data_IF_098277541237
#
_entry.id   IF_098277541237
#
_cell.length_a   1.000
_cell.length_b   1.000
_cell.length_c   1.000
_cell.angle_alpha   90.00
_cell.angle_beta   90.00
_cell.angle_gamma   90.00
#
_symmetry.space_group_name_H-M   'P 1'
#
loop_
_entity.id
_entity.type
_entity.pdbx_description
1 polymer ?
#
# COMPACT_ATOMS: atom_id res chain seq x y z
N UNK A 1 -23.36 -10.01 20.37
CA UNK A 1 -22.58 -10.29 20.54
C UNK A 1 -22.79 -12.19 20.51
N UNK A 2 -21.94 -12.73 19.31
CA UNK A 2 -22.06 -14.15 19.06
C UNK A 2 -20.72 -14.48 19.68
N UNK A 3 -20.35 -14.96 20.39
CA UNK A 3 -19.14 -15.60 20.72
C UNK A 3 -18.36 -15.04 21.63
N UNK A 4 -18.73 -13.84 22.11
CA UNK A 4 -17.75 -13.00 22.71
C UNK A 4 -17.51 -11.94 21.75
N UNK A 5 -17.93 -11.65 20.01
CA UNK A 5 -17.87 -11.03 19.17
C UNK A 5 -19.09 -10.14 18.71
N UNK A 6 -18.49 -8.74 18.47
CA UNK A 6 -19.29 -7.78 18.56
C UNK A 6 -20.20 -7.91 16.93
N UNK A 7 -21.22 -8.53 16.64
CA UNK A 7 -21.38 -8.73 14.87
C UNK A 7 -22.67 -7.87 15.06
N UNK A 8 -22.34 -6.81 13.68
CA UNK A 8 -23.53 -5.81 12.97
C UNK A 8 -23.63 -6.06 11.45
N UNK A 9 -24.27 -6.91 10.93
CA UNK A 9 -24.76 -7.59 9.42
C UNK A 9 -25.71 -7.74 9.23
N UNK A 10 -25.60 -7.31 7.77
CA UNK A 10 -27.13 -7.46 7.02
C UNK A 10 -28.03 -6.69 7.78
N UNK A 11 -28.23 -5.36 7.83
CA UNK A 11 -29.16 -4.94 8.62
C UNK A 11 -29.56 -4.10 7.41
N UNK A 12 -30.77 -4.41 7.14
CA UNK A 12 -31.37 -3.64 5.33
C UNK A 12 -31.94 -1.88 5.53
N UNK A 13 -33.06 -1.89 5.07
CA UNK A 13 -33.94 -0.40 5.71
C UNK A 13 -33.58 -0.44 6.73
N UNK A 14 -33.17 -0.81 8.17
CA UNK A 14 -33.01 -0.33 9.36
C UNK A 14 -33.48 1.11 9.89
N UNK A 15 -34.55 1.48 9.67
CA UNK A 15 -35.08 2.88 9.39
C UNK A 15 -34.16 4.00 10.73
N UNK A 16 -33.40 4.82 10.14
CA UNK A 16 -32.67 5.84 10.19
C UNK A 16 -32.20 5.67 11.25
N UNK A 17 -30.78 5.58 11.40
CA UNK A 17 -29.75 5.45 12.62
C UNK A 17 -29.95 4.08 13.65
N UNK A 18 -29.13 3.22 13.48
CA UNK A 18 -28.64 2.08 14.22
C UNK A 18 -27.06 3.00 14.98
N UNK A 19 -27.45 3.51 16.22
CA UNK A 19 -26.60 3.53 16.50
C UNK A 19 -26.28 2.42 17.79
N UNK A 20 -24.69 2.19 17.47
CA UNK A 20 -24.03 1.13 18.41
C UNK A 20 -22.87 2.25 19.41
N UNK A 21 -23.56 2.67 20.54
CA UNK A 21 -22.72 3.13 21.79
C UNK A 21 -21.94 1.76 22.14
N UNK A 22 -20.79 1.53 22.25
CA UNK A 22 -19.68 0.52 22.47
C UNK A 22 -18.24 1.57 23.04
N UNK A 23 -19.10 2.86 24.01
CA UNK A 23 -18.03 3.76 24.45
C UNK A 23 -17.69 3.18 25.79
N UNK A 24 -18.14 2.38 26.46
CA UNK A 24 -17.67 1.27 28.02
C UNK A 24 -16.39 -0.21 27.37
N UNK A 25 -16.93 0.19 26.14
CA UNK A 25 -16.29 -1.49 25.64
C UNK A 25 -14.71 -1.20 25.52
N UNK A 26 -13.83 -1.66 26.92
CA UNK A 26 -12.44 -1.57 26.77
C UNK A 26 -11.92 -2.95 25.70
N UNK A 27 -12.11 -3.83 25.89
CA UNK A 27 -11.75 -5.48 25.22
C UNK A 27 -12.53 -5.86 24.29
N UNK A 28 -12.42 -6.41 22.49
CA UNK A 28 -13.43 -7.09 22.46
C UNK A 28 -12.48 -8.22 22.15
N UNK A 29 -12.59 -9.55 22.67
CA UNK A 29 -11.81 -10.37 22.84
C UNK A 29 -11.79 -11.49 21.69
N UNK A 30 -12.92 -11.40 20.88
CA UNK A 30 -13.09 -12.00 19.81
C UNK A 30 -13.76 -11.17 18.44
N UNK A 31 -13.36 -9.65 18.26
CA UNK A 31 -13.22 -8.78 17.54
C UNK A 31 -14.97 -7.89 17.15
N UNK A 32 -15.24 -6.92 16.83
CA UNK A 32 -16.06 -5.79 15.86
C UNK A 32 -15.94 -6.42 14.72
N UNK A 33 -17.37 -6.29 14.00
CA UNK A 33 -17.68 -6.82 12.62
C UNK A 33 -18.68 -6.11 12.41
N UNK A 34 -18.55 -5.22 11.27
CA UNK A 34 -19.97 -4.41 10.83
C UNK A 34 -19.67 -4.16 9.07
N UNK A 35 -20.62 -5.40 8.84
CA UNK A 35 -20.96 -5.82 7.29
C UNK A 35 -22.58 -5.56 6.58
N UNK A 36 -22.33 -5.00 5.28
CA UNK A 36 -23.14 -5.43 4.71
C UNK A 36 -24.70 -4.48 5.21
N UNK A 37 -24.49 -2.98 5.48
CA UNK A 37 -25.48 -2.51 6.41
C UNK A 37 -25.92 -1.31 5.20
N UNK A 38 -27.23 -1.13 4.99
CA UNK A 38 -27.68 -0.20 3.88
C UNK A 38 -28.15 1.30 4.70
N UNK A 39 -28.63 0.59 6.05
CA UNK A 39 -28.82 1.78 6.87
C UNK A 39 -27.99 2.90 7.33
N UNK A 40 -27.75 4.03 7.91
CA UNK A 40 -27.05 4.84 8.46
C UNK A 40 -26.61 4.30 10.17
N UNK A 41 -25.04 3.78 10.20
CA UNK A 41 -24.48 3.18 11.20
C UNK A 41 -23.54 4.11 12.06
N UNK A 42 -23.89 4.29 13.03
CA UNK A 42 -23.03 5.16 14.30
C UNK A 42 -22.17 4.38 14.88
N UNK A 43 -20.99 4.52 15.00
CA UNK A 43 -20.13 3.62 15.96
C UNK A 43 -19.46 4.55 16.78
N UNK A 44 -19.66 3.96 18.08
CA UNK A 44 -19.01 4.81 19.50
C UNK A 44 -18.00 4.00 19.87
N UNK A 45 -16.53 3.78 20.12
CA UNK A 45 -15.61 3.23 20.64
C UNK A 45 -14.52 3.81 21.23
N UNK A 46 -14.79 4.69 22.34
CA UNK A 46 -14.40 6.10 23.00
C UNK A 46 -13.01 5.26 23.64
N UNK A 47 -13.19 3.69 24.52
CA UNK A 47 -12.88 3.40 25.44
C UNK A 47 -11.72 2.05 24.85
N UNK A 48 -12.02 1.42 23.56
CA UNK A 48 -11.95 0.36 23.21
C UNK A 48 -10.44 0.56 22.57
N UNK A 49 -9.50 -0.11 23.90
CA UNK A 49 -7.48 -0.50 23.46
C UNK A 49 -7.70 -1.19 23.16
N UNK A 50 -7.73 -2.65 22.52
CA UNK A 50 -7.31 -4.15 22.44
C UNK A 50 -8.32 -4.62 21.66
N UNK A 51 -8.29 -5.38 20.33
CA UNK A 51 -9.55 -6.37 20.29
C UNK A 51 -8.77 -7.05 19.02
N UNK A 52 -9.17 -8.87 18.93
CA UNK A 52 -8.52 -9.45 17.96
C UNK A 52 -9.21 -8.95 16.31
N UNK A 53 -10.11 -8.53 16.06
CA UNK A 53 -10.16 -7.78 14.85
C UNK A 53 -11.56 -6.74 15.19
N UNK A 54 -11.36 -6.12 13.72
CA UNK A 54 -12.06 -5.07 13.37
C UNK A 54 -12.63 -5.33 12.09
N UNK A 55 -13.48 -5.45 11.17
CA UNK A 55 -13.81 -5.77 9.86
C UNK A 55 -15.08 -4.48 9.99
N UNK A 56 -15.23 -3.86 8.83
CA UNK A 56 -15.94 -2.56 8.40
C UNK A 56 -15.87 -2.83 6.87
N UNK A 57 -16.75 -3.47 6.71
CA UNK A 57 -16.96 -3.67 5.28
C UNK A 57 -18.71 -3.26 4.65
N UNK A 58 -18.52 -2.90 3.33
CA UNK A 58 -19.72 -2.76 2.39
C UNK A 58 -20.94 -2.13 3.49
N UNK A 59 -20.77 -0.96 4.42
CA UNK A 59 -22.02 -0.10 5.03
C UNK A 59 -21.89 1.37 3.92
N UNK A 60 -23.33 1.15 2.97
CA UNK A 60 -23.60 1.96 2.91
C UNK A 60 -23.91 3.98 3.73
N UNK A 61 -24.15 3.20 5.08
CA UNK A 61 -24.55 4.34 5.76
C UNK A 61 -23.81 4.50 7.04
N UNK A 62 -22.57 4.32 6.45
CA UNK A 62 -21.34 4.33 7.88
C UNK A 62 -20.63 6.04 7.53
N UNK A 63 -20.79 6.54 8.10
CA UNK A 63 -19.96 7.99 7.62
C UNK A 63 -18.59 8.40 8.33
N UNK A 64 -18.66 7.84 10.11
CA UNK A 64 -17.45 8.45 10.94
C UNK A 64 -16.82 7.40 11.21
N UNK A 65 -15.48 6.56 11.46
CA UNK A 65 -14.73 5.23 12.01
C UNK A 65 -13.56 6.06 12.75
N UNK A 66 -13.80 5.92 14.16
CA UNK A 66 -12.65 6.39 14.74
C UNK A 66 -12.97 5.58 16.30
N UNK A 67 -11.64 5.14 16.37
CA UNK A 67 -11.07 4.35 17.49
C UNK A 67 -9.90 4.84 18.21
N UNK A 68 -10.41 6.09 18.95
CA UNK A 68 -9.51 6.47 19.50
C UNK A 68 -8.17 6.46 20.71
N UNK A 69 -9.22 5.34 21.44
CA UNK A 69 -7.90 4.41 22.46
C UNK A 69 -7.07 3.62 21.95
N UNK A 70 -7.40 3.15 20.36
CA UNK A 70 -7.05 1.68 20.01
C UNK A 70 -5.87 1.52 20.12
N UNK A 71 -4.75 0.98 20.48
CA UNK A 71 -3.60 0.62 20.73
C UNK A 71 -3.25 -0.44 20.00
N UNK A 72 -3.47 -1.39 19.45
CA UNK A 72 -3.31 -3.04 19.44
C UNK A 72 -4.52 -3.45 18.72
N UNK A 73 -4.55 -3.93 17.65
CA UNK A 73 -5.55 -4.95 17.15
C UNK A 73 -4.54 -6.13 16.12
N UNK A 74 -5.85 -7.19 16.06
CA UNK A 74 -5.25 -8.57 15.37
C UNK A 74 -5.16 -8.04 13.93
N UNK A 75 -6.56 -7.83 13.60
CA UNK A 75 -6.79 -7.25 11.82
C UNK A 75 -7.72 -6.25 11.91
N UNK A 76 -6.76 -5.22 11.16
CA UNK A 76 -7.90 -3.97 10.29
C UNK A 76 -8.26 -4.39 9.31
N UNK A 77 -9.44 -4.58 9.08
CA UNK A 77 -10.29 -4.52 7.90
C UNK A 77 -11.32 -3.24 7.60
N UNK A 78 -11.10 -2.73 6.49
CA UNK A 78 -11.83 -1.27 6.04
C UNK A 78 -12.49 -1.46 4.30
N UNK A 79 -13.63 -1.68 4.05
CA UNK A 79 -13.75 -1.76 2.49
C UNK A 79 -15.37 -1.49 2.16
N UNK A 80 -15.42 -0.81 0.70
CA UNK A 80 -16.99 -0.99 0.58
C UNK A 80 -17.52 -0.07 1.19
N UNK A 81 -17.08 0.92 2.39
CA UNK A 81 -18.17 2.12 2.81
C UNK A 81 -17.98 3.65 2.24
N UNK A 82 -18.59 3.80 1.19
CA UNK A 82 -18.63 4.56 0.23
C UNK A 82 -19.32 5.92 0.72
N UNK A 83 -19.66 6.20 2.00
CA UNK A 83 -20.17 7.40 2.84
C UNK A 83 -19.17 7.69 3.41
N UNK A 84 -17.90 7.18 3.82
CA UNK A 84 -16.81 7.23 5.01
C UNK A 84 -15.86 7.75 4.49
N UNK A 85 -15.92 9.36 5.14
CA UNK A 85 -14.52 10.44 4.15
C UNK A 85 -13.29 9.89 5.01
N UNK A 86 -13.68 9.36 6.51
CA UNK A 86 -11.99 9.65 7.45
C UNK A 86 -12.31 7.90 8.10
N UNK A 87 -11.04 7.83 8.43
CA UNK A 87 -10.66 6.70 9.37
C UNK A 87 -9.75 7.20 10.51
N UNK A 88 -10.25 7.29 11.50
CA UNK A 88 -9.38 8.15 12.60
C UNK A 88 -9.11 6.91 14.10
N UNK A 89 -7.80 6.60 14.32
CA UNK A 89 -6.49 5.43 14.57
C UNK A 89 -5.49 6.08 15.03
N UNK A 90 -5.68 7.26 16.15
CA UNK A 90 -4.63 8.27 16.44
C UNK A 90 -3.86 7.19 17.38
N UNK A 91 -4.16 6.33 18.34
CA UNK A 91 -3.34 5.88 19.56
C UNK A 91 -2.98 4.34 19.00
N UNK A 92 -2.95 3.72 17.48
CA UNK A 92 -3.06 2.61 17.07
C UNK A 92 -1.44 2.56 16.73
N UNK A 93 -0.77 1.45 17.09
CA UNK A 93 0.76 1.16 17.04
C UNK A 93 1.39 -0.21 16.85
N UNK A 94 0.09 -1.15 16.38
CA UNK A 94 0.55 -2.58 16.56
C UNK A 94 -0.88 -3.30 15.60
N UNK A 95 -0.46 -3.87 14.51
CA UNK A 95 -1.20 -5.05 13.67
C UNK A 95 -0.58 -5.94 14.42
N UNK A 96 -0.86 -6.90 14.88
CA UNK A 96 -0.39 -7.93 15.74
C UNK A 96 -0.47 -9.71 14.68
N UNK A 97 -1.39 -9.88 14.18
CA UNK A 97 -2.19 -10.84 13.72
C UNK A 97 -2.16 -11.24 12.65
N UNK A 98 -2.89 -10.86 11.81
CA UNK A 98 -3.39 -10.11 10.04
C UNK A 98 -3.14 -8.73 9.57
N UNK A 99 -3.92 -8.56 8.77
CA UNK A 99 -3.22 -7.83 7.64
C UNK A 99 -4.35 -6.16 8.32
N UNK A 100 -3.41 -5.02 7.61
CA UNK A 100 -4.18 -3.77 7.58
C UNK A 100 -4.89 -3.68 6.78
N UNK A 101 -6.09 -3.44 6.06
CA UNK A 101 -6.33 -3.24 4.73
C UNK A 101 -7.44 -2.48 4.53
N UNK A 102 -7.15 -1.17 3.94
CA UNK A 102 -8.18 -0.06 3.10
C UNK A 102 -8.75 -0.41 1.39
N UNK A 103 -9.70 -0.50 1.62
CA UNK A 103 -10.06 -1.45 0.26
C UNK A 103 -11.49 -0.32 -0.60
N UNK A 104 -11.83 -0.72 -1.56
CA UNK A 104 -12.85 -0.06 -2.32
C UNK A 104 -13.68 0.65 -1.58
N UNK A 105 -13.19 1.94 -1.38
CA UNK A 105 -13.74 3.02 -0.78
C UNK A 105 -13.86 4.23 -1.46
N UNK A 106 -15.00 4.85 -1.85
CA UNK A 106 -14.44 5.84 -3.31
C UNK A 106 -14.75 7.36 -2.29
N UNK A 107 -15.06 7.38 -1.15
CA UNK A 107 -15.59 8.58 -0.39
C UNK A 107 -14.11 8.88 0.77
N UNK A 108 -13.44 8.01 0.30
CA UNK A 108 -12.17 7.77 1.94
C UNK A 108 -11.31 8.71 1.40
N UNK A 109 -10.86 10.04 2.48
CA UNK A 109 -9.88 11.00 2.22
C UNK A 109 -9.08 10.85 2.98
N UNK A 110 -9.39 10.88 3.86
CA UNK A 110 -8.21 10.70 5.42
C UNK A 110 -7.98 9.01 6.05
N UNK A 111 -6.81 8.78 6.27
CA UNK A 111 -6.71 7.71 6.68
C UNK A 111 -5.35 8.17 8.20
N UNK A 112 -5.91 8.20 9.22
CA UNK A 112 -5.17 9.35 10.52
C UNK A 112 -4.77 7.70 11.44
N UNK A 113 -3.67 7.06 11.52
CA UNK A 113 -2.79 6.08 12.01
C UNK A 113 -1.63 6.48 12.22
N UNK A 114 -0.83 7.72 12.87
CA UNK A 114 -0.09 8.56 13.08
C UNK A 114 1.27 8.03 13.42
N UNK A 115 0.61 6.90 14.68
CA UNK A 115 1.40 5.89 15.46
C UNK A 115 1.34 4.38 15.45
N UNK A 116 1.11 4.54 14.02
CA UNK A 116 1.52 2.68 13.73
C UNK A 116 2.85 2.37 13.41
N UNK A 117 3.33 1.27 13.94
CA UNK A 117 4.82 1.16 14.19
C UNK A 117 5.14 -0.25 12.97
N UNK A 118 4.53 -0.91 13.61
CA UNK A 118 4.25 -2.47 12.94
C UNK A 118 3.21 -3.27 12.37
N UNK A 119 3.26 -3.76 11.46
CA UNK A 119 2.20 -4.50 10.73
C UNK A 119 2.74 -5.91 10.91
N UNK A 120 2.20 -6.80 10.99
CA UNK A 120 2.25 -8.52 11.70
C UNK A 120 2.18 -9.47 10.12
N UNK A 121 1.56 -8.83 9.24
CA UNK A 121 1.10 -9.35 7.89
C UNK A 121 1.09 -8.39 6.75
N UNK A 122 0.46 -8.27 6.17
CA UNK A 122 0.27 -6.88 5.08
C UNK A 122 -0.33 -5.57 5.41
N UNK A 123 -0.09 -4.43 4.59
CA UNK A 123 -0.20 -3.14 4.46
C UNK A 123 -0.95 -3.00 3.17
N UNK A 124 -2.34 -2.95 3.25
CA UNK A 124 -2.99 -3.16 1.68
C UNK A 124 -3.69 -1.73 1.92
N UNK A 125 -3.44 -0.90 0.30
CA UNK A 125 -4.68 0.22 0.13
C UNK A 125 -4.77 0.17 -1.35
N UNK A 126 -5.76 -0.26 -1.58
CA UNK A 126 -6.46 0.04 -2.70
C UNK A 126 -7.80 0.39 -3.48
N UNK A 127 -7.83 0.50 -4.54
CA UNK A 127 -9.18 0.94 -5.05
C UNK A 127 -9.51 2.66 -4.20
N UNK A 128 -8.99 3.29 -3.84
CA UNK A 128 -9.15 4.51 -3.03
C UNK A 128 -9.09 5.35 -3.41
N UNK A 129 -10.56 5.65 -4.67
CA UNK A 129 -11.08 6.68 -5.41
C UNK A 129 -10.44 7.96 -4.75
N UNK A 130 -11.09 8.68 -3.51
CA UNK A 130 -10.76 10.17 -3.33
C UNK A 130 -9.55 10.44 -2.60
N UNK A 131 -8.34 9.30 -2.03
CA UNK A 131 -7.64 9.76 -1.06
C UNK A 131 -6.39 10.15 -2.05
N UNK A 132 -6.05 11.80 -0.93
CA UNK A 132 -4.99 12.25 -1.83
C UNK A 132 -3.35 12.04 -1.31
N UNK A 133 -3.47 11.47 -0.13
CA UNK A 133 -2.12 11.36 0.77
C UNK A 133 -2.10 9.97 1.25
N UNK A 134 -1.75 9.20 1.47
CA UNK A 134 -0.88 8.30 2.16
C UNK A 134 -0.28 8.65 3.48
N UNK A 135 -0.20 7.98 4.61
CA UNK A 135 0.73 8.93 5.46
C UNK A 135 0.55 7.89 6.71
N UNK A 136 1.41 6.87 6.79
CA UNK A 136 2.22 6.30 8.04
C UNK A 136 3.44 6.78 8.34
N UNK A 137 3.66 7.80 9.21
CA UNK A 137 5.01 8.59 9.29
C UNK A 137 5.60 7.88 10.42
N UNK A 138 5.27 6.88 11.61
CA UNK A 138 5.60 6.23 12.47
C UNK A 138 5.65 4.62 11.74
N UNK A 139 5.45 4.36 11.08
CA UNK A 139 5.70 2.54 10.30
C UNK A 139 7.24 2.29 10.47
N UNK A 140 7.99 1.71 11.01
CA UNK A 140 8.99 0.92 11.03
C UNK A 140 9.08 -0.32 10.10
N UNK A 141 8.51 -1.11 10.74
CA UNK A 141 7.91 -2.47 9.66
C UNK A 141 7.04 -3.32 9.53
N UNK A 142 6.88 -3.78 8.20
CA UNK A 142 5.61 -4.80 7.99
C UNK A 142 6.36 -5.83 7.75
N UNK A 143 5.96 -7.19 8.19
CA UNK A 143 6.50 -8.79 8.23
C UNK A 143 6.40 -9.44 7.02
N UNK A 144 5.09 -8.88 6.16
CA UNK A 144 4.43 -9.12 4.88
C UNK A 144 5.15 -8.50 3.47
N UNK A 145 3.36 -7.95 2.87
CA UNK A 145 3.59 -6.84 1.97
C UNK A 145 3.27 -5.44 2.52
N UNK A 146 3.84 -4.62 1.51
CA UNK A 146 3.23 -3.02 1.87
C UNK A 146 2.91 -3.09 0.14
N UNK A 147 1.13 -2.85 0.14
CA UNK A 147 0.66 -2.27 -1.72
C UNK A 147 -0.17 -1.12 -1.08
N UNK A 148 0.20 -0.61 -2.71
CA UNK A 148 -0.39 0.16 -3.01
C UNK A 148 -0.61 0.72 -3.92
N UNK A 149 -2.31 0.30 -4.61
CA UNK A 149 -2.53 0.45 -5.59
C UNK A 149 -3.93 0.82 -6.28
N UNK A 150 -4.28 1.16 -7.58
CA UNK A 150 -5.50 1.14 -8.08
C UNK A 150 -6.38 2.64 -7.41
N UNK A 151 -5.51 3.34 -6.85
CA UNK A 151 -6.18 4.20 -6.06
C UNK A 151 -5.75 5.76 -6.70
N UNK A 152 -6.20 6.39 -7.94
CA UNK A 152 -5.59 7.25 -8.85
C UNK A 152 -5.84 8.81 -8.20
N UNK A 153 -6.13 9.02 -7.06
CA UNK A 153 -6.19 10.30 -6.59
C UNK A 153 -5.33 10.78 -5.81
N UNK A 154 -4.04 9.72 -5.04
CA UNK A 154 -2.97 9.64 -4.41
C UNK A 154 -2.17 10.10 -5.52
N UNK A 155 -1.44 11.43 -4.72
CA UNK A 155 -0.29 12.18 -5.08
C UNK A 155 0.85 12.26 -4.38
N UNK A 156 0.73 11.43 -3.39
CA UNK A 156 1.62 11.01 -2.07
C UNK A 156 1.54 9.96 -1.07
N UNK A 157 2.46 9.13 -1.24
CA UNK A 157 2.48 8.13 -0.22
C UNK A 157 3.85 8.39 1.04
N UNK A 158 3.82 8.64 2.11
CA UNK A 158 4.63 8.82 2.94
C UNK A 158 4.86 7.59 4.12
N UNK A 159 5.84 7.05 3.85
CA UNK A 159 6.64 6.53 5.19
C UNK A 159 7.69 6.27 5.43
N UNK A 160 8.30 7.78 5.93
CA UNK A 160 9.51 8.08 6.39
C UNK A 160 10.37 7.33 6.97
N UNK A 161 9.81 6.74 7.80
CA UNK A 161 10.37 5.32 8.82
C UNK A 161 10.73 3.86 8.41
N UNK A 162 9.75 3.19 7.55
CA UNK A 162 10.10 2.24 7.06
C UNK A 162 11.04 1.61 6.94
N UNK A 163 11.55 0.91 7.49
CA UNK A 163 12.76 0.30 7.67
C UNK A 163 13.29 -1.46 7.00
N UNK A 164 12.17 -2.23 7.18
CA UNK A 164 12.11 -3.61 5.83
C UNK A 164 10.57 -3.49 6.15
N UNK A 165 10.39 -4.49 4.58
CA UNK A 165 9.34 -4.84 4.18
C UNK A 165 9.53 -6.46 4.36
N UNK A 166 8.90 -7.83 4.92
CA UNK A 166 9.39 -9.30 5.02
C UNK A 166 8.90 -10.19 3.79
N UNK A 167 7.99 -9.17 2.69
CA UNK A 167 7.90 -9.51 1.71
C UNK A 167 8.08 -8.53 0.39
N UNK A 168 6.95 -8.39 0.03
CA UNK A 168 6.85 -7.29 -1.42
C UNK A 168 7.13 -5.78 -1.30
N UNK A 169 7.32 -5.16 -1.68
CA UNK A 169 6.77 -3.50 -1.97
C UNK A 169 6.08 -3.08 -2.91
N UNK A 170 4.76 -3.05 -3.28
CA UNK A 170 4.07 -3.07 -4.34
C UNK A 170 3.58 -1.29 -4.62
N UNK A 171 3.97 -0.54 -5.27
CA UNK A 171 3.42 0.68 -5.77
C UNK A 171 3.04 0.52 -7.08
N UNK A 172 1.60 0.24 -7.18
CA UNK A 172 1.22 0.50 -8.98
C UNK A 172 0.11 1.32 -9.19
N UNK A 173 -0.11 1.62 -10.73
CA UNK A 173 -1.50 2.06 -10.99
C UNK A 173 -2.09 3.21 -9.97
N UNK A 174 -1.05 3.76 -9.46
CA UNK A 174 -1.14 5.75 -8.96
C UNK A 174 -1.02 6.64 -9.81
N UNK A 175 -1.89 6.66 -10.91
CA UNK A 175 -1.57 7.89 -11.82
C UNK A 175 -0.91 8.99 -11.36
N UNK A 176 -1.96 9.77 -9.94
CA UNK A 176 -1.45 10.87 -9.72
C UNK A 176 0.07 10.95 -8.99
N UNK A 177 0.54 9.75 -8.45
CA UNK A 177 1.76 9.53 -7.40
C UNK A 177 2.91 10.80 -8.09
N UNK A 178 3.20 11.26 -7.12
CA UNK A 178 4.64 12.07 -7.66
C UNK A 178 5.29 12.25 -6.12
N UNK A 179 5.23 12.13 -5.00
CA UNK A 179 6.08 11.80 -3.94
C UNK A 179 5.53 10.28 -3.66
N UNK A 180 6.87 10.22 -3.25
CA UNK A 180 7.18 8.46 -2.65
C UNK A 180 8.14 8.65 -1.84
N UNK A 181 7.82 9.02 -0.43
CA UNK A 181 8.66 9.10 0.57
C UNK A 181 8.96 7.56 1.51
N UNK A 182 10.20 6.79 0.87
CA UNK A 182 10.32 5.71 1.35
C UNK A 182 11.83 5.76 2.28
N UNK A 183 12.70 6.78 2.24
CA UNK A 183 13.88 7.42 2.69
C UNK A 183 14.57 6.73 3.71
N UNK A 184 14.36 5.58 4.71
CA UNK A 184 14.22 4.86 5.68
C UNK A 184 14.78 3.52 5.17
N UNK A 185 14.37 3.39 4.02
CA UNK A 185 13.94 1.59 3.78
C UNK A 185 15.24 1.23 3.29
N UNK A 186 15.59 -0.07 4.53
CA UNK A 186 17.01 -0.34 4.02
C UNK A 186 16.89 -1.64 3.79
N UNK A 187 15.95 -2.58 3.32
CA UNK A 187 15.48 -3.77 3.01
C UNK A 187 13.90 -4.19 2.28
N UNK A 188 13.86 -4.79 1.52
CA UNK A 188 13.14 -5.23 1.00
C UNK A 188 13.40 -7.12 0.40
N UNK A 189 12.46 -8.15 1.40
CA UNK A 189 13.22 -9.42 1.54
C UNK A 189 12.72 -9.94 -0.13
N UNK A 190 11.64 -9.91 -0.63
CA UNK A 190 11.17 -10.16 -1.78
C UNK A 190 11.50 -9.41 -3.00
N UNK A 191 10.28 -8.86 -3.40
CA UNK A 191 10.30 -7.97 -4.69
C UNK A 191 10.39 -6.54 -4.73
N UNK A 192 10.87 -5.37 -5.05
CA UNK A 192 10.73 -4.17 -5.17
C UNK A 192 9.94 -3.44 -6.73
N UNK A 193 8.77 -3.02 -6.44
CA UNK A 193 8.24 -3.17 -7.62
C UNK A 193 7.33 -1.52 -7.72
N UNK A 194 7.65 -0.82 -8.90
CA UNK A 194 6.81 0.32 -8.89
C UNK A 194 6.66 0.56 -10.00
N UNK A 195 5.37 0.62 -10.70
CA UNK A 195 4.97 0.65 -12.16
C UNK A 195 3.25 1.31 -11.97
N UNK A 196 2.91 1.94 -13.56
CA UNK A 196 2.04 2.37 -14.33
C UNK A 196 1.64 4.08 -13.27
N UNK A 197 3.11 4.47 -12.65
CA UNK A 197 2.87 5.33 -11.83
C UNK A 197 2.92 6.59 -13.09
N UNK A 198 2.08 7.40 -13.15
CA UNK A 198 2.18 8.67 -14.62
C UNK A 198 2.18 9.68 -13.93
N UNK A 199 2.72 10.06 -13.13
CA UNK A 199 3.23 11.35 -12.34
C UNK A 199 4.40 11.13 -11.94
N UNK A 200 5.22 10.12 -11.44
CA UNK A 200 6.56 9.93 -10.58
C UNK A 200 7.16 10.66 -10.98
N UNK A 201 8.37 11.51 -11.21
CA UNK A 201 9.61 12.19 -11.56
C UNK A 201 10.89 11.36 -11.52
N UNK A 202 10.92 10.86 -10.06
CA UNK A 202 11.90 10.02 -8.92
C UNK A 202 11.07 9.43 -7.91
N UNK A 203 11.99 7.99 -8.20
CA UNK A 203 12.33 7.19 -7.24
C UNK A 203 13.69 7.11 -6.47
N UNK A 204 13.12 7.38 -4.97
CA UNK A 204 14.95 7.52 -3.99
C UNK A 204 14.44 6.72 -2.79
N UNK A 205 15.41 5.70 -2.87
CA UNK A 205 15.82 4.85 -1.48
C UNK A 205 17.34 4.95 -1.16
N UNK A 206 17.22 6.57 -0.38
CA UNK A 206 19.25 6.46 -0.04
C UNK A 206 19.59 5.53 1.02
N UNK A 207 18.33 5.18 2.01
CA UNK A 207 19.34 4.03 2.56
C UNK A 207 19.00 2.48 2.43
N UNK A 208 18.51 1.93 1.27
CA UNK A 208 18.23 0.64 0.80
C UNK A 208 19.42 0.07 0.46
N UNK A 209 19.28 -1.33 0.88
CA UNK A 209 20.83 -1.83 1.14
C UNK A 209 20.73 -2.98 0.28
N UNK A 210 19.27 -3.72 0.67
CA UNK A 210 18.74 -5.13 -0.15
C UNK A 210 17.61 -5.17 -0.69
N UNK A 211 17.36 -5.89 -1.44
CA UNK A 211 16.37 -6.46 -2.58
C UNK A 211 16.50 -7.62 -2.87
N UNK A 212 15.96 -8.69 -1.84
CA UNK A 212 15.47 -10.42 -1.92
C UNK A 212 15.78 -10.85 -3.46
N UNK A 213 14.70 -10.72 -4.16
CA UNK A 213 13.92 -11.40 -5.35
C UNK A 213 14.61 -9.88 -6.37
N UNK A 214 13.56 -9.67 -6.77
CA UNK A 214 13.50 -8.54 -8.11
C UNK A 214 13.43 -7.33 -8.03
N UNK A 215 13.87 -5.96 -8.83
CA UNK A 215 13.70 -4.90 -9.02
C UNK A 215 13.23 -4.30 -10.19
N UNK A 216 12.01 -4.08 -9.74
CA UNK A 216 10.91 -4.14 -11.02
C UNK A 216 10.43 -2.77 -11.35
N UNK A 217 10.63 -1.52 -12.05
CA UNK A 217 10.46 -0.36 -12.43
C UNK A 217 10.05 -0.28 -13.74
N UNK A 218 8.56 -0.03 -13.76
CA UNK A 218 8.54 0.19 -15.36
C UNK A 218 6.98 0.56 -15.76
N UNK A 219 6.42 1.30 -16.54
CA UNK A 219 5.32 1.60 -16.86
C UNK A 219 5.39 3.56 -16.61
N UNK A 220 6.08 3.78 -15.80
CA UNK A 220 6.45 5.52 -15.35
C UNK A 220 6.77 6.46 -16.81
N UNK A 221 5.99 6.84 -17.27
CA UNK A 221 6.75 7.20 -18.44
C UNK A 221 7.85 9.00 -18.17
N UNK A 222 7.31 9.47 -16.89
CA UNK A 222 7.63 10.69 -16.66
C UNK A 222 8.87 10.47 -15.71
N UNK A 223 9.34 9.09 -14.83
CA UNK A 223 10.08 8.90 -13.84
C UNK A 223 11.62 9.54 -15.47
N UNK A 224 12.49 10.08 -14.48
CA UNK A 224 13.23 10.45 -14.88
C UNK A 224 15.06 9.90 -14.00
N UNK A 225 14.46 9.46 -12.81
CA UNK A 225 15.35 9.53 -12.25
C UNK A 225 14.99 8.16 -10.98
N UNK A 226 15.97 7.04 -10.63
CA UNK A 226 16.40 6.09 -9.68
C UNK A 226 17.22 6.04 -9.26
N UNK A 227 17.14 6.63 -7.74
CA UNK A 227 18.58 6.41 -6.77
C UNK A 227 18.31 5.75 -5.39
N UNK A 228 19.38 4.53 -5.68
CA UNK A 228 19.68 3.58 -4.35
C UNK A 228 21.24 3.77 -4.08
N UNK A 229 21.82 4.24 -3.73
CA UNK A 229 22.87 4.72 -3.71
C UNK A 229 23.50 3.99 -2.63
N UNK A 230 22.94 3.01 -1.17
CA UNK A 230 23.54 1.97 -0.91
C UNK A 230 23.17 0.41 -0.95
N UNK A 231 22.46 0.30 -2.07
CA UNK A 231 22.10 -0.97 -2.37
C UNK A 231 23.52 -1.62 -3.06
N UNK A 232 23.45 -2.80 -2.59
CA UNK A 232 25.03 -3.64 -2.32
C UNK A 232 24.36 -4.83 -4.15
N UNK A 233 25.29 -4.51 -4.98
CA UNK A 233 25.31 -5.00 -6.26
C UNK A 233 25.77 -6.40 -6.33
N UNK A 234 25.27 -7.72 -5.34
CA UNK A 234 25.82 -8.72 -5.59
C UNK A 234 24.58 -9.31 -5.91
N UNK A 235 23.07 -9.10 -6.32
CA UNK A 235 21.75 -9.52 -6.71
C UNK A 235 21.79 -9.26 -7.72
N UNK A 236 20.96 -10.30 -8.72
CA UNK A 236 20.25 -10.35 -9.95
C UNK A 236 19.66 -9.22 -10.23
N UNK A 237 20.22 -8.17 -10.27
CA UNK A 237 18.91 -7.29 -11.33
C UNK A 237 18.84 -7.67 -12.82
N UNK A 238 17.35 -8.70 -12.80
CA UNK A 238 16.77 -9.38 -13.57
C UNK A 238 15.78 -8.32 -14.67
N UNK A 239 15.36 -7.08 -14.40
CA UNK A 239 15.23 -6.26 -15.26
C UNK A 239 15.02 -4.95 -14.62
N UNK A 240 15.56 -4.06 -14.53
CA UNK A 240 16.10 -3.00 -14.87
C UNK A 240 15.67 -2.59 -16.06
N UNK A 241 15.50 -3.49 -16.95
CA UNK A 241 15.17 -3.69 -18.29
C UNK A 241 14.72 -2.81 -19.56
N UNK A 242 15.74 -2.31 -20.42
CA UNK A 242 15.06 -1.07 -21.29
C UNK A 242 14.05 -0.19 -20.98
N UNK A 243 13.95 0.24 -20.39
CA UNK A 243 12.51 1.66 -19.76
C UNK A 243 13.11 3.26 -20.25
N UNK A 244 14.20 2.94 -19.84
CA UNK A 244 14.75 4.56 -20.32
C UNK A 244 15.10 4.47 -21.97
N UNK A 245 15.21 3.22 -22.74
CA UNK A 245 15.59 3.32 -23.94
C UNK A 245 14.96 3.21 -24.79
N UNK A 246 13.31 2.49 -24.95
CA UNK A 246 12.33 1.99 -26.20
C UNK A 246 11.39 2.69 -25.75
N UNK A 247 10.43 3.59 -24.84
CA UNK A 247 9.22 4.63 -24.85
C UNK A 247 9.87 6.01 -25.45
N UNK A 248 10.36 5.46 -26.94
CA UNK A 248 10.10 6.74 -28.03
C UNK A 248 8.24 6.19 -28.31
N UNK A 249 7.51 7.26 -27.30
CA UNK A 249 6.36 7.44 -27.99
C UNK A 249 5.41 6.79 -27.47
N UNK A 250 5.20 6.21 -26.21
CA UNK A 250 4.01 5.41 -25.41
C UNK A 250 3.24 6.97 -24.87
N UNK A 251 2.53 8.08 -25.76
CA UNK A 251 1.70 8.85 -25.07
C UNK A 251 0.51 8.27 -24.78
N UNK A 252 0.55 8.12 -23.55
CA UNK A 252 -1.42 7.45 -22.66
C UNK A 252 -2.21 8.60 -22.70
N UNK A 253 -3.12 9.07 -23.51
CA UNK A 253 -4.27 9.83 -23.56
C UNK A 253 -5.62 9.23 -23.36
N UNK A 254 -5.52 7.66 -23.09
CA UNK A 254 -6.94 6.99 -22.19
C UNK A 254 -6.46 6.14 -21.27
N UNK A 255 -7.21 6.27 -19.77
CA UNK A 255 -7.20 5.17 -19.20
C UNK A 255 -7.50 3.65 -19.33
N UNK A 256 -8.73 3.52 -19.75
CA UNK A 256 -8.97 1.78 -20.34
C UNK A 256 -8.32 1.29 -20.96
N UNK A 257 -7.43 1.77 -21.80
CA UNK A 257 -6.84 1.12 -22.74
C UNK A 257 -5.23 1.14 -22.66
N UNK A 258 -4.81 1.47 -21.96
CA UNK A 258 -3.14 1.60 -21.32
C UNK A 258 -2.55 0.01 -19.96
N UNK A 259 -4.13 0.43 -19.60
CA UNK A 259 -4.00 -0.88 -18.47
C UNK A 259 -4.11 -2.33 -19.29
N UNK A 260 -5.31 -2.56 -20.38
CA UNK A 260 -4.63 -3.24 -21.00
C UNK A 260 -4.22 -3.43 -22.14
N UNK A 261 -3.40 -2.58 -22.91
CA UNK A 261 -2.84 -3.01 -23.68
C UNK A 261 -1.28 -3.07 -23.21
N UNK A 262 -0.97 -2.89 -21.72
CA UNK A 262 0.06 -3.07 -20.84
C UNK A 262 0.54 -4.26 -20.38
N UNK A 263 -0.71 -4.83 -19.92
CA UNK A 263 -1.44 -6.03 -19.36
C UNK A 263 -1.25 -7.48 -20.71
N UNK A 264 -1.60 -6.65 -21.58
CA UNK A 264 -1.63 -7.69 -22.78
C UNK A 264 -0.08 -8.01 -23.70
N UNK A 265 1.03 -6.82 -23.19
CA UNK A 265 2.46 -6.83 -23.30
C UNK A 265 2.95 -7.69 -22.38
N UNK A 266 2.84 -7.33 -21.24
CA UNK A 266 3.21 -8.08 -20.38
C UNK A 266 3.05 -9.48 -20.67
N UNK A 267 1.77 -9.88 -20.11
CA UNK A 267 1.33 -11.54 -20.90
C UNK A 267 1.56 -12.23 -22.03
N UNK A 268 2.28 -11.05 -22.93
CA UNK A 268 3.08 -11.42 -24.83
C UNK A 268 4.06 -11.63 -24.35
N UNK A 269 4.92 -11.45 -23.41
CA UNK A 269 6.15 -11.26 -23.08
C UNK A 269 6.41 -12.34 -21.97
N UNK A 270 5.20 -13.25 -21.48
CA UNK A 270 5.48 -13.89 -20.34
C UNK A 270 5.96 -13.25 -19.08
N UNK A 271 5.71 -12.04 -18.57
CA UNK A 271 5.93 -11.56 -17.68
C UNK A 271 4.44 -12.00 -16.52
N UNK A 272 4.51 -12.73 -16.16
CA UNK A 272 4.05 -13.29 -14.92
C UNK A 272 4.14 -12.31 -14.29
N UNK A 273 2.68 -11.86 -13.49
CA UNK A 273 2.80 -11.00 -12.15
C UNK A 273 2.74 -11.75 -11.18
N UNK A 274 2.38 -13.06 -11.12
CA UNK A 274 2.32 -13.79 -9.90
C UNK A 274 3.45 -15.36 -9.72
N UNK A 275 3.54 -15.80 -11.00
CA UNK A 275 4.85 -17.27 -10.76
C UNK A 275 5.32 -17.01 -12.06
N UNK A 276 6.99 -17.28 -11.42
CA UNK A 276 8.18 -17.90 -12.24
C UNK A 276 9.08 -16.78 -12.96
N UNK A 277 10.10 -16.73 -12.90
CA UNK A 277 11.44 -15.82 -12.97
C UNK A 277 11.90 -16.64 -14.53
N UNK A 278 12.38 -15.99 -15.85
CA UNK A 278 13.43 -16.14 -17.02
C UNK A 278 14.45 -15.43 -17.18
N UNK A 279 15.73 -16.00 -17.13
CA UNK A 279 17.22 -15.22 -17.50
C UNK A 279 17.39 -15.00 -18.60
N UNK A 280 18.12 -13.95 -19.11
CA UNK A 280 19.23 -13.79 -20.33
C UNK A 280 19.35 -13.99 -21.59
N UNK A 281 18.87 -13.11 -21.96
CA UNK A 281 20.07 -12.40 -23.00
C UNK A 281 19.67 -11.29 -23.93
N UNK A 282 20.19 -10.06 -23.90
CA UNK A 282 20.20 -8.87 -24.83
C UNK A 282 21.15 -8.09 -24.48
N UNK A 283 21.48 -6.97 -25.58
CA UNK A 283 22.93 -6.61 -25.77
C UNK A 283 23.36 -5.53 -25.34
N UNK A 284 24.65 -5.56 -25.36
CA UNK A 284 25.74 -4.00 -25.35
C UNK A 284 25.19 -3.06 -25.55
N UNK A 285 24.65 -1.90 -24.74
CA UNK A 285 25.13 -0.52 -25.05
C UNK A 285 24.06 0.22 -23.50
N UNK A 286 25.41 0.62 -22.29
CA UNK A 286 24.91 1.85 -21.67
C UNK A 286 25.48 1.46 -19.85
N UNK A 287 25.95 2.26 -19.86
CA UNK A 287 26.80 1.90 -18.25
C UNK A 287 26.02 2.34 -16.96
N UNK A 288 26.07 1.48 -15.80
CA UNK A 288 25.62 1.79 -14.27
C UNK A 288 27.35 2.27 -13.89
N UNK A 289 27.13 3.44 -13.08
CA UNK A 289 28.24 4.14 -12.37
C UNK A 289 28.29 3.71 -11.01
N UNK A 290 28.68 2.66 -10.42
CA UNK A 290 28.79 2.44 -9.20
C UNK A 290 30.23 2.86 -8.65
N UNK A 291 30.37 3.57 -7.42
CA UNK A 291 31.49 4.35 -7.13
C UNK A 291 31.94 3.08 -5.87
N UNK A 292 33.18 2.90 -6.20
CA UNK A 292 33.75 1.77 -5.66
C UNK A 292 35.22 2.78 -4.89
N UNK A 293 35.23 2.44 -3.32
CA UNK A 293 36.19 3.03 -2.31
C UNK A 293 37.36 3.20 -2.83
N UNK A 294 38.29 2.43 -4.04
CA UNK A 294 39.51 2.21 -4.72
C UNK A 294 39.88 3.33 -6.08
N UNK A 295 38.79 4.23 -5.97
CA UNK A 295 39.10 5.26 -6.99
C UNK A 295 39.50 4.94 -8.26
N UNK A 296 39.28 3.64 -9.19
CA UNK A 296 39.36 3.74 -10.23
C UNK A 296 37.51 3.56 -10.93
N UNK A 297 36.68 4.78 -10.89
CA UNK A 297 35.44 4.17 -11.58
C UNK A 297 35.72 4.40 -12.87
N UNK A 298 36.00 3.70 -13.42
CA UNK A 298 35.56 3.29 -14.88
C UNK A 298 34.54 2.32 -15.40
N UNK A 299 33.48 3.39 -15.57
CA UNK A 299 31.77 2.74 -16.60
C UNK A 299 32.16 1.70 -17.46
N UNK A 300 31.40 0.70 -17.37
CA UNK A 300 32.16 -0.07 -18.99
C UNK A 300 29.83 -0.41 -19.57
#
# INVERSE_FOLDING_TARGET
VVNGEVRITDNGQIGADLVLDLHTLQTSPLGLRVMQNLGAVQLSTSSLQETSTIILMSNVGLVNVSFPSLSRVGVFFFGGNDETETVHLPSLKEVFDEDIAFAASTALREIDVPMLMHAAEDVELFYLASIEVIAMPSLETVDEDFEVHASHSVHSVLVPKLVSIGEDLEIFDNWRLKNLDISSLESVDEDFETYLLQTIEEVRAPSLVEIGEDLLVFGNPHLALVEFPALQTNQSITSVDDALASNASLTCTDPLNCTDAYYLYARENDFDFEENAIYLDAPHQFRACATTTTGHGGCL
#
